data_IF_021653819317
#
_entry.id   IF_021653819317
#
_cell.length_a   1.000
_cell.length_b   1.000
_cell.length_c   1.000
_cell.angle_alpha   90.00
_cell.angle_beta   90.00
_cell.angle_gamma   90.00
#
_symmetry.space_group_name_H-M   'P 1'
#
loop_
_entity.id
_entity.type
_entity.pdbx_description
1 polymer ?
#
# COMPACT_ATOMS: atom_id res chain seq x y z
N UNK A 1 0.37 -5.99 26.07
CA UNK A 1 -0.66 -7.06 25.18
C UNK A 1 0.16 -6.08 23.85
N UNK A 2 0.73 -7.18 23.02
CA UNK A 2 0.97 -6.69 22.09
C UNK A 2 0.00 -6.10 20.53
N UNK A 3 -0.34 -4.72 20.20
CA UNK A 3 -0.87 -4.06 19.47
C UNK A 3 -0.70 -4.91 17.67
N UNK A 4 -0.68 -6.12 17.74
CA UNK A 4 -0.72 -6.20 16.62
C UNK A 4 -1.64 -6.06 15.76
N UNK A 5 -1.21 -5.25 14.35
CA UNK A 5 -2.00 -4.75 13.34
C UNK A 5 -2.88 -5.77 13.19
N UNK A 6 -4.11 -6.47 13.41
CA UNK A 6 -4.97 -7.31 12.82
C UNK A 6 -5.96 -6.52 11.96
N UNK A 7 -5.48 -6.73 10.24
CA UNK A 7 -6.30 -6.13 9.30
C UNK A 7 -7.34 -7.60 9.20
N UNK A 8 -8.36 -7.17 9.28
CA UNK A 8 -9.19 -8.62 8.84
C UNK A 8 -8.72 -8.97 7.65
N UNK A 9 -8.83 -10.13 6.80
CA UNK A 9 -8.69 -10.49 5.76
C UNK A 9 -10.40 -10.26 4.75
N UNK A 10 -11.38 -9.95 5.47
CA UNK A 10 -12.10 -9.48 4.72
C UNK A 10 -12.24 -7.97 4.02
N UNK A 11 -11.54 -7.13 4.81
CA UNK A 11 -11.16 -5.72 4.80
C UNK A 11 -10.10 -5.82 3.80
N UNK A 12 -9.43 -6.56 3.35
CA UNK A 12 -8.35 -6.71 2.35
C UNK A 12 -8.84 -7.38 1.06
N UNK A 13 -9.66 -7.96 1.41
CA UNK A 13 -10.26 -8.68 0.01
C UNK A 13 -11.29 -7.69 -0.73
N UNK A 14 -12.31 -7.08 0.15
CA UNK A 14 -13.21 -5.69 -0.11
C UNK A 14 -12.25 -4.41 -0.52
N UNK A 15 -10.90 -4.44 -0.01
CA UNK A 15 -10.23 -3.29 -0.87
C UNK A 15 -9.30 -3.51 -2.03
N UNK A 16 -9.15 -4.89 -2.12
CA UNK A 16 -8.73 -5.56 -3.33
C UNK A 16 -9.50 -6.07 -3.97
N UNK A 17 -11.02 -6.18 -4.59
CA UNK A 17 -12.02 -6.17 -4.95
C UNK A 17 -11.93 -4.49 -5.69
N UNK A 18 -12.16 -3.33 -4.56
CA UNK A 18 -12.46 -2.03 -5.02
C UNK A 18 -11.02 -1.72 -6.09
N UNK A 19 -10.12 -2.12 -5.77
CA UNK A 19 -8.71 -1.52 -6.46
C UNK A 19 -8.54 -2.67 -7.77
N UNK A 20 -9.05 -3.91 -7.68
CA UNK A 20 -9.03 -4.14 -8.90
C UNK A 20 -10.29 -3.93 -10.22
N UNK A 21 -11.31 -3.44 -9.40
CA UNK A 21 -12.41 -3.10 -10.19
C UNK A 21 -12.45 -1.66 -10.94
N UNK A 22 -11.61 -0.78 -10.01
CA UNK A 22 -10.59 0.28 -10.35
C UNK A 22 -9.95 0.25 -11.45
N UNK A 23 -9.13 -0.72 -11.41
CA UNK A 23 -7.31 -0.85 -12.78
C UNK A 23 -8.67 -1.75 -13.67
N UNK A 24 -9.51 -2.15 -13.76
CA UNK A 24 -10.13 -2.87 -15.09
C UNK A 24 -10.92 -1.82 -15.62
N UNK A 25 -11.45 -0.62 -14.57
CA UNK A 25 -12.34 0.50 -15.40
C UNK A 25 -11.53 1.66 -16.04
N UNK A 26 -10.10 1.58 -15.29
CA UNK A 26 -9.29 2.75 -15.95
C UNK A 26 -8.52 2.55 -16.80
N UNK A 27 -8.40 1.36 -17.39
CA UNK A 27 -7.57 0.87 -18.35
C UNK A 27 -6.37 -0.33 -18.80
N UNK A 28 -6.42 -0.92 -20.03
CA UNK A 28 -5.64 -2.13 -19.93
C UNK A 28 -4.60 -1.68 -19.35
N UNK A 29 -4.00 -2.37 -18.50
CA UNK A 29 -2.71 -2.94 -18.06
C UNK A 29 -2.19 -3.73 -19.50
N UNK A 30 -0.96 -2.73 -20.10
CA UNK A 30 -0.24 -2.96 -21.22
C UNK A 30 1.25 -3.38 -20.56
N UNK A 31 1.43 -4.32 -20.25
CA UNK A 31 2.47 -5.76 -20.39
C UNK A 31 3.39 -4.92 -21.68
N UNK A 32 4.89 -4.33 -21.57
CA UNK A 32 5.75 -5.02 -22.34
C UNK A 32 6.51 -6.16 -22.29
N UNK A 33 6.68 -7.01 -22.93
CA UNK A 33 7.50 -8.42 -23.22
C UNK A 33 8.73 -8.23 -23.11
N UNK A 34 9.10 -7.20 -23.20
CA UNK A 34 10.44 -6.94 -23.35
C UNK A 34 10.72 -6.56 -21.52
N UNK A 35 9.61 -5.86 -20.77
CA UNK A 35 9.74 -4.99 -19.31
C UNK A 35 9.36 -6.06 -18.49
N UNK A 36 8.70 -7.06 -18.80
CA UNK A 36 7.28 -7.49 -18.10
C UNK A 36 7.98 -8.22 -16.74
N UNK A 37 8.74 -8.19 -15.80
CA UNK A 37 9.21 -8.57 -14.67
C UNK A 37 9.20 -7.05 -14.28
N UNK A 38 9.43 -5.83 -14.54
CA UNK A 38 9.77 -4.40 -13.97
C UNK A 38 7.99 -4.00 -14.08
N UNK A 39 7.53 -4.19 -15.18
CA UNK A 39 5.83 -4.14 -15.26
C UNK A 39 4.53 -4.83 -13.85
N UNK A 40 5.28 -6.12 -13.32
CA UNK A 40 5.03 -7.03 -12.78
C UNK A 40 5.36 -6.37 -11.55
N UNK A 41 6.47 -5.84 -10.97
CA UNK A 41 7.16 -5.45 -10.29
C UNK A 41 6.59 -4.48 -10.07
N UNK A 42 6.00 -3.02 -10.51
CA UNK A 42 5.24 -2.02 -10.49
C UNK A 42 3.61 -1.98 -9.80
N UNK A 43 3.75 -3.01 -10.72
CA UNK A 43 1.92 -3.42 -10.54
C UNK A 43 1.83 -4.59 -8.55
N UNK A 44 2.63 -5.34 -8.36
CA UNK A 44 2.71 -6.05 -7.00
C UNK A 44 2.91 -4.59 -5.94
N UNK A 45 4.32 -3.88 -6.24
CA UNK A 45 4.80 -3.21 -5.26
C UNK A 45 4.26 -2.06 -5.41
N UNK A 46 3.19 -1.58 -6.18
CA UNK A 46 1.73 -0.74 -5.65
C UNK A 46 1.02 -1.26 -5.13
N UNK A 47 0.22 -2.63 -5.30
CA UNK A 47 -0.55 -2.44 -4.48
C UNK A 47 -0.15 -2.36 -2.85
N UNK A 48 1.47 -2.90 -2.47
CA UNK A 48 1.92 -3.50 -1.24
C UNK A 48 1.33 -1.61 -1.25
N UNK A 49 2.08 -0.56 -1.60
CA UNK A 49 2.11 0.38 -1.13
C UNK A 49 0.85 1.40 -1.32
N UNK A 50 -0.65 0.54 -2.01
CA UNK A 50 -1.65 0.90 -1.11
C UNK A 50 -2.02 0.14 0.32
N UNK A 51 -1.58 -0.65 0.09
CA UNK A 51 -1.63 -1.34 1.48
C UNK A 51 -1.17 -0.74 2.81
N UNK A 52 0.35 -0.33 2.38
CA UNK A 52 0.78 0.40 3.49
C UNK A 52 0.42 1.98 3.46
N UNK A 53 -0.60 2.44 2.78
CA UNK A 53 -1.10 3.79 3.02
C UNK A 53 -2.18 3.69 3.80
N UNK A 54 -2.91 2.62 3.50
CA UNK A 54 -4.09 2.32 3.95
C UNK A 54 -3.92 2.21 5.48
N UNK A 55 -3.42 0.96 5.98
CA UNK A 55 -2.45 1.27 7.50
C UNK A 55 -2.21 2.21 7.97
N UNK A 56 -1.77 2.90 7.01
CA UNK A 56 -0.91 4.58 8.17
C UNK A 56 -2.50 5.00 8.16
N UNK A 57 -3.47 5.43 7.23
CA UNK A 57 -4.84 5.80 7.56
C UNK A 57 -5.36 4.90 8.87
N UNK A 58 -5.48 3.94 8.75
CA UNK A 58 -5.95 3.16 10.04
C UNK A 58 -5.21 3.87 11.31
N UNK A 59 -3.70 4.07 11.37
CA UNK A 59 -3.06 4.06 12.78
C UNK A 59 -3.47 5.68 13.22
N UNK A 60 -3.26 7.03 12.15
CA UNK A 60 -3.84 8.00 12.33
C UNK A 60 -5.00 7.89 13.32
N UNK A 61 -6.27 6.93 12.27
CA UNK A 61 -7.51 7.26 13.15
C UNK A 61 -7.57 6.48 14.58
N UNK A 62 -6.85 5.83 14.32
CA UNK A 62 -6.41 4.99 15.98
C UNK A 62 -5.82 6.04 17.17
N UNK A 63 -4.94 6.86 16.95
CA UNK A 63 -4.51 7.79 17.52
C UNK A 63 -5.52 9.11 18.01
N UNK A 64 -5.85 9.89 17.02
CA UNK A 64 -7.00 10.49 17.36
C UNK A 64 -8.05 9.84 18.26
N UNK A 65 -8.56 8.84 18.13
CA UNK A 65 -9.29 8.14 18.74
C UNK A 65 -9.13 7.71 20.01
N UNK A 66 -7.84 8.09 20.38
CA UNK A 66 -7.50 7.78 21.60
C UNK A 66 -7.21 6.13 22.02
N UNK A 67 -7.08 5.28 21.24
CA UNK A 67 -7.24 4.17 21.46
C UNK A 67 -5.65 3.10 21.47
N UNK A 68 -5.00 4.07 21.56
CA UNK A 68 -3.21 3.47 21.66
C UNK A 68 -2.53 4.27 22.86
N UNK A 69 -1.70 3.42 23.68
CA UNK A 69 -1.05 4.35 24.38
C UNK A 69 0.34 4.95 23.69
N UNK A 70 1.03 6.40 24.28
CA UNK A 70 2.27 6.72 23.31
C UNK A 70 3.45 6.17 22.94
N UNK A 71 3.13 4.85 23.74
CA UNK A 71 4.45 4.00 23.45
C UNK A 71 3.74 3.11 22.29
N UNK A 72 2.63 2.73 22.36
CA UNK A 72 2.21 2.41 21.12
C UNK A 72 1.91 3.24 20.33
N UNK A 73 1.75 4.00 20.27
CA UNK A 73 1.88 4.95 18.69
C UNK A 73 3.19 4.95 18.09
N UNK A 74 4.06 5.27 18.89
CA UNK A 74 5.65 5.52 18.51
C UNK A 74 5.99 4.20 17.83
N UNK A 75 5.64 3.03 18.61
CA UNK A 75 5.92 1.63 17.93
C UNK A 75 5.29 1.57 16.48
N UNK A 76 3.99 1.88 16.40
CA UNK A 76 3.49 1.76 14.96
C UNK A 76 3.85 2.51 14.13
N UNK A 77 3.85 3.86 14.48
CA UNK A 77 4.98 4.97 13.56
C UNK A 77 6.38 4.35 13.05
N UNK A 78 7.20 3.75 14.06
CA UNK A 78 8.44 3.02 13.62
C UNK A 78 8.01 2.09 12.59
N UNK A 79 6.98 1.28 12.84
CA UNK A 79 6.59 0.07 12.38
C UNK A 79 6.61 0.48 10.42
N UNK A 80 5.75 1.17 10.48
CA UNK A 80 5.33 2.12 8.99
C UNK A 80 6.37 2.48 8.59
N UNK A 81 7.64 3.33 8.98
CA UNK A 81 8.23 3.98 8.84
C UNK A 81 9.45 3.08 7.66
N UNK A 82 9.45 1.65 8.65
CA UNK A 82 10.73 0.83 8.23
C UNK A 82 10.19 0.02 7.13
N UNK A 83 8.31 -0.16 7.38
CA UNK A 83 8.20 -0.99 6.57
C UNK A 83 7.86 -0.07 4.80
N UNK A 84 7.85 1.09 4.97
CA UNK A 84 7.98 1.87 3.35
C UNK A 84 9.38 1.66 2.99
N UNK A 85 10.36 2.28 3.98
CA UNK A 85 12.31 2.09 3.77
C UNK A 85 11.93 0.76 2.84
N UNK A 86 11.83 -0.24 3.45
CA UNK A 86 11.80 -1.86 3.07
C UNK A 86 10.93 -2.07 1.18
N UNK A 87 9.99 -1.60 1.26
CA UNK A 87 9.31 -1.38 0.06
C UNK A 87 9.84 -0.93 -1.22
N UNK A 88 10.48 0.80 -0.78
CA UNK A 88 11.33 1.43 -1.54
C UNK A 88 12.54 1.05 -1.85
N UNK A 89 13.37 0.38 -0.87
CA UNK A 89 14.43 -0.72 -1.08
C UNK A 89 14.34 -1.93 -2.23
N UNK A 90 13.01 -2.24 -2.44
CA UNK A 90 12.61 -3.06 -3.13
C UNK A 90 12.14 -2.73 -4.46
N UNK A 91 11.58 -2.18 -4.55
CA UNK A 91 11.39 -1.59 -5.84
C UNK A 91 12.77 -0.97 -6.63
N UNK A 92 13.40 -0.55 -5.95
CA UNK A 92 14.83 0.12 -5.93
C UNK A 92 15.54 -1.33 -6.98
N UNK A 93 15.64 -2.03 -6.68
CA UNK A 93 15.84 -3.72 -7.38
C UNK A 93 15.43 -3.70 -8.61
N UNK A 94 14.17 -3.20 -9.29
CA UNK A 94 13.41 -3.49 -10.05
C UNK A 94 13.23 -2.17 -10.85
N UNK A 95 14.46 -0.98 -10.57
CA UNK A 95 14.53 0.40 -11.27
C UNK A 95 13.56 1.10 -11.62
N UNK A 96 12.70 0.74 -10.29
CA UNK A 96 11.31 1.70 -9.63
C UNK A 96 11.99 3.08 -8.84
N UNK A 97 10.95 3.82 -8.79
CA UNK A 97 10.90 4.97 -7.89
C UNK A 97 10.00 4.97 -7.18
N UNK A 98 9.69 5.54 -5.91
CA UNK A 98 8.78 5.59 -4.78
C UNK A 98 7.31 6.22 -6.47
N UNK A 99 7.39 6.94 -7.20
CA UNK A 99 6.46 7.69 -7.78
C UNK A 99 5.58 7.01 -8.42
N UNK A 100 6.53 5.60 -8.94
CA UNK A 100 6.19 4.70 -9.80
C UNK A 100 5.16 3.80 -9.49
N UNK A 101 5.50 3.54 -7.69
CA UNK A 101 4.35 3.34 -6.85
C UNK A 101 2.66 3.20 -6.93
N UNK A 102 3.23 4.50 -7.33
CA UNK A 102 1.33 5.27 -7.52
C UNK A 102 0.53 4.53 -8.90
N UNK A 103 -0.30 3.81 -7.63
CA UNK A 103 -1.68 2.96 -8.48
C UNK A 103 -2.89 4.01 -8.91
N UNK A 104 -3.24 3.97 -10.00
CA UNK A 104 -4.13 5.27 -10.20
C UNK A 104 -5.47 4.10 -10.09
N UNK A 105 -6.41 4.59 -8.92
CA UNK A 105 -7.67 3.81 -8.86
C UNK A 105 -8.94 4.65 -9.68
N UNK A 106 -8.37 5.26 -10.78
CA UNK A 106 -9.29 5.99 -11.43
C UNK A 106 -11.03 6.90 -10.58
N UNK A 107 -12.14 6.46 -10.28
CA UNK A 107 -12.77 7.35 -9.89
C UNK A 107 -12.72 6.90 -8.23
N UNK A 108 -11.71 6.32 -8.03
CA UNK A 108 -11.05 6.52 -6.35
C UNK A 108 -10.25 7.29 -6.27
N UNK A 109 -10.03 7.99 -7.34
CA UNK A 109 -8.27 8.79 -7.19
C UNK A 109 -7.52 8.06 -7.05
N UNK A 110 -5.85 9.08 -7.57
CA UNK A 110 -4.82 8.41 -7.18
C UNK A 110 -4.23 8.08 -6.12
N UNK A 111 -3.39 6.64 -5.36
CA UNK A 111 -2.96 6.22 -4.33
C UNK A 111 -2.07 7.47 -3.52
N UNK A 112 -2.65 8.62 -3.47
CA UNK A 112 -1.78 9.35 -2.68
C UNK A 112 -0.27 9.24 -1.73
#
# INVERSE_FOLDING_TARGET
>A
MSAAMSLELGDVDAVLSQAARSLAAGGRLTLDPERVEQDLARLVLGIVELLRKLMELQAIRRMEAGSLTPEQEETLGLTLMRAEAALHEVAAKFGLKPSDLVLDLGPLGRSV
#
